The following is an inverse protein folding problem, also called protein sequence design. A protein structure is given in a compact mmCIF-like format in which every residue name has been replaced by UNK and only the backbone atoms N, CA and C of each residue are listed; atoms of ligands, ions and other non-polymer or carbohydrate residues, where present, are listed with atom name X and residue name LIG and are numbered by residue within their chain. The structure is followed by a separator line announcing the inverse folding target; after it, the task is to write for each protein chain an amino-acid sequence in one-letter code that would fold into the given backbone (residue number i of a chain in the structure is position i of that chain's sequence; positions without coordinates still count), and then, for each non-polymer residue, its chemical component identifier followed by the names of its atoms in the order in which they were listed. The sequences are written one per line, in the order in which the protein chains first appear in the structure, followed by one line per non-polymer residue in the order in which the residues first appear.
data_IF_815848786603
#
_entry.id   IF_815848786603
#
_cell.length_a   1.000
_cell.length_b   1.000
_cell.length_c   1.000
_cell.angle_alpha   90.00
_cell.angle_beta   90.00
_cell.angle_gamma   90.00
#
_symmetry.space_group_name_H-M   'P 1'
#
loop_
_entity.id
_entity.type
_entity.pdbx_description
1 polymer ?
#
# COMPACT_ATOMS: atom_id res chain seq x y z
N UNK A 1 -33.61 -48.92 18.03
CA UNK A 1 -34.18 -47.01 18.24
C UNK A 1 -33.10 -46.04 18.74
N UNK A 2 -32.40 -46.20 19.44
CA UNK A 2 -31.32 -45.22 20.14
C UNK A 2 -30.85 -44.30 18.72
N UNK A 3 -30.10 -45.27 17.30
CA UNK A 3 -29.37 -44.62 16.17
C UNK A 3 -30.68 -43.56 15.61
N UNK A 4 -31.79 -43.97 15.90
CA UNK A 4 -33.09 -43.49 14.54
C UNK A 4 -33.28 -41.98 15.19
N UNK A 5 -33.35 -41.76 16.44
CA UNK A 5 -33.34 -40.93 17.60
C UNK A 5 -31.83 -39.61 17.08
N UNK A 6 -30.91 -40.17 17.43
CA UNK A 6 -29.52 -39.48 17.38
C UNK A 6 -29.57 -38.64 15.64
N UNK A 7 -29.83 -39.56 14.75
CA UNK A 7 -30.08 -39.31 13.02
C UNK A 7 -31.51 -38.10 13.15
N UNK A 8 -32.57 -38.25 13.72
CA UNK A 8 -33.31 -37.06 13.98
C UNK A 8 -32.41 -36.21 14.58
N UNK A 9 -31.34 -36.16 15.66
CA UNK A 9 -30.85 -34.70 16.63
C UNK A 9 -29.75 -34.50 15.23
N UNK A 10 -29.40 -34.49 14.83
CA UNK A 10 -28.09 -34.01 13.67
C UNK A 10 -28.66 -33.49 12.30
N UNK A 11 -29.94 -33.22 12.06
CA UNK A 11 -30.73 -32.68 11.29
C UNK A 11 -30.91 -31.55 11.50
N UNK A 12 -30.55 -30.78 13.27
CA UNK A 12 -30.37 -29.37 13.19
C UNK A 12 -29.35 -28.98 13.87
N UNK A 13 -28.54 -28.36 12.93
CA UNK A 13 -27.25 -27.50 13.00
C UNK A 13 -27.20 -26.50 13.77
N UNK A 14 -27.01 -26.18 15.30
CA UNK A 14 -27.09 -25.25 16.13
C UNK A 14 -25.63 -25.21 16.47
N UNK A 15 -25.54 -23.42 16.58
CA UNK A 15 -24.04 -23.18 17.12
C UNK A 15 -23.54 -23.50 18.20
N UNK A 16 -22.34 -24.03 18.05
CA UNK A 16 -21.76 -24.14 19.47
C UNK A 16 -21.33 -23.12 20.61
N UNK A 17 -21.14 -22.09 19.87
CA UNK A 17 -21.01 -20.22 20.68
C UNK A 17 -21.83 -19.36 20.53
N UNK A 18 -21.72 -18.55 21.17
CA UNK A 18 -21.93 -17.10 20.50
C UNK A 18 -21.00 -16.74 19.47
N UNK A 19 -21.48 -16.42 18.19
CA UNK A 19 -20.78 -15.47 16.99
C UNK A 19 -21.04 -15.05 15.67
N UNK A 20 -20.58 -14.81 14.98
CA UNK A 20 -21.04 -13.73 13.63
C UNK A 20 -20.49 -15.15 12.25
N UNK A 21 -21.35 -15.36 11.78
CA UNK A 21 -21.30 -15.84 10.69
C UNK A 21 -20.75 -14.96 9.59
N UNK A 22 -19.46 -15.60 9.45
CA UNK A 22 -18.36 -15.47 8.43
C UNK A 22 -18.21 -16.18 7.27
N UNK A 23 -18.93 -17.06 6.75
CA UNK A 23 -19.17 -17.66 5.42
C UNK A 23 -20.43 -18.81 5.39
N UNK A 24 -20.84 -18.49 4.56
CA UNK A 24 -22.06 -19.76 3.99
C UNK A 24 -21.76 -20.77 3.27
N UNK A 25 -21.37 -21.93 3.02
CA UNK A 25 -20.77 -22.50 2.62
C UNK A 25 -21.47 -24.06 1.84
N UNK A 26 -23.09 -23.71 2.32
CA UNK A 26 -24.51 -24.55 1.71
C UNK A 26 -25.28 -23.79 1.17
N UNK A 27 -26.18 -24.57 0.47
CA UNK A 27 -27.42 -23.33 -0.43
C UNK A 27 -28.78 -23.84 0.53
N UNK A 28 -29.62 -23.63 0.60
CA UNK A 28 -30.94 -24.30 0.88
C UNK A 28 -31.86 -25.13 -0.16
N UNK A 29 -31.98 -25.88 0.64
CA UNK A 29 -32.24 -27.41 -0.34
C UNK A 29 -30.93 -28.41 -1.02
N UNK A 30 -29.77 -27.78 -0.76
CA UNK A 30 -28.43 -28.60 -1.29
C UNK A 30 -28.77 -29.96 0.10
N UNK A 31 -28.32 -30.96 -0.74
CA UNK A 31 -27.84 -31.81 0.00
C UNK A 31 -26.28 -31.91 1.04
N UNK A 32 -26.11 -32.55 1.93
CA UNK A 32 -24.96 -32.14 2.15
C UNK A 32 -24.67 -33.67 2.96
N UNK A 33 -23.02 -33.44 2.61
CA UNK A 33 -22.77 -34.95 3.49
C UNK A 33 -22.05 -34.85 4.76
N UNK A 34 -21.59 -36.04 5.53
CA UNK A 34 -20.90 -36.06 6.73
C UNK A 34 -19.35 -35.51 6.56
N UNK A 35 -19.31 -34.22 7.27
CA UNK A 35 -17.87 -33.50 7.15
C UNK A 35 -17.85 -32.48 6.43
N UNK A 36 -18.87 -31.81 5.40
CA UNK A 36 -19.01 -31.10 4.45
C UNK A 36 -19.70 -29.98 5.37
N UNK A 37 -18.54 -28.45 5.17
CA UNK A 37 -18.92 -27.26 6.02
C UNK A 37 -20.26 -26.68 5.38
N UNK A 38 -20.98 -26.37 6.46
CA UNK A 38 -21.97 -25.88 6.20
C UNK A 38 -22.04 -24.23 6.35
N UNK A 39 -21.76 -23.64 7.41
CA UNK A 39 -21.54 -22.30 7.84
C UNK A 39 -19.93 -22.37 8.58
N UNK A 40 -19.29 -21.34 8.24
CA UNK A 40 -17.93 -20.81 8.83
C UNK A 40 -18.58 -19.94 10.08
N UNK A 41 -18.54 -20.15 11.22
CA UNK A 41 -18.68 -18.82 12.65
C UNK A 41 -17.64 -18.58 13.19
N UNK A 42 -17.32 -17.56 13.24
CA UNK A 42 -16.09 -16.91 14.31
C UNK A 42 -16.57 -16.23 15.30
N UNK A 43 -16.26 -17.39 16.37
CA UNK A 43 -16.87 -17.37 18.03
C UNK A 43 -15.73 -16.68 19.04
N UNK A 44 -16.42 -15.98 19.56
CA UNK A 44 -15.02 -15.14 20.76
C UNK A 44 -15.80 -13.49 20.62
N UNK A 45 -15.25 -12.96 21.65
CA UNK A 45 -15.35 -11.44 21.61
C UNK A 45 -14.18 -11.19 22.01
N UNK A 46 -12.85 -11.56 21.75
CA UNK A 46 -11.72 -12.15 21.99
C UNK A 46 -11.25 -11.08 20.33
N UNK A 47 -10.67 -10.08 20.55
CA UNK A 47 -9.92 -9.88 19.37
C UNK A 47 -8.48 -9.62 19.42
N UNK A 48 -7.80 -9.86 18.35
CA UNK A 48 -6.45 -10.59 18.26
C UNK A 48 -6.19 -9.55 17.53
N UNK A 49 -4.90 -8.83 17.95
CA UNK A 49 -3.73 -8.24 17.14
C UNK A 49 -2.87 -9.17 16.44
N UNK A 50 -2.44 -8.96 14.94
CA UNK A 50 -1.65 -9.56 14.72
C UNK A 50 -0.52 -9.02 13.92
N UNK A 51 1.40 -9.00 14.23
CA UNK A 51 2.04 -8.21 13.78
C UNK A 51 3.56 -9.12 13.69
N UNK A 52 4.31 -9.18 12.75
CA UNK A 52 5.31 -9.53 12.33
C UNK A 52 6.53 -8.95 12.97
N UNK A 53 7.44 -9.84 13.70
CA UNK A 53 8.44 -9.43 14.58
C UNK A 53 9.48 -10.49 13.84
N UNK A 54 10.85 -9.11 13.25
CA UNK A 54 12.26 -9.59 12.81
C UNK A 54 13.07 -10.11 14.03
N UNK A 55 13.13 -9.70 14.92
CA UNK A 55 13.75 -10.43 16.32
C UNK A 55 13.12 -10.73 17.55
N UNK A 56 12.24 -11.83 17.27
CA UNK A 56 11.18 -12.63 18.55
C UNK A 56 11.94 -12.13 19.80
N UNK A 57 12.98 -12.58 20.25
CA UNK A 57 14.08 -12.29 21.37
C UNK A 57 13.54 -11.06 21.92
N UNK A 58 13.64 -10.31 21.33
CA UNK A 58 12.96 -9.19 22.71
C UNK A 58 11.71 -9.16 23.19
N UNK A 59 10.74 -10.07 22.47
CA UNK A 59 9.92 -10.25 22.91
C UNK A 59 9.97 -11.76 24.43
N UNK A 60 10.23 -11.09 25.66
CA UNK A 60 10.37 -12.29 26.75
C UNK A 60 8.90 -13.13 26.56
N UNK A 61 9.12 -14.20 26.63
CA UNK A 61 8.09 -15.54 26.73
C UNK A 61 7.32 -15.71 27.42
N UNK A 62 7.99 -15.47 28.88
CA UNK A 62 7.52 -15.54 30.04
C UNK A 62 7.05 -14.16 30.64
N UNK A 63 6.56 -13.12 30.01
CA UNK A 63 6.72 -12.15 30.52
C UNK A 63 4.99 -11.40 30.54
N UNK A 64 4.40 -11.54 31.57
CA UNK A 64 3.35 -10.98 31.98
C UNK A 64 2.99 -9.63 31.28
N UNK A 65 3.89 -9.45 30.18
CA UNK A 65 3.85 -8.25 29.49
C UNK A 65 2.70 -7.54 29.19
N UNK A 66 2.07 -6.60 29.99
CA UNK A 66 1.63 -6.01 29.19
C UNK A 66 1.35 -5.12 27.40
N UNK A 67 0.84 -5.47 26.70
CA UNK A 67 1.09 -4.99 25.41
C UNK A 67 0.32 -3.80 25.20
N UNK A 68 0.52 -2.50 24.73
CA UNK A 68 0.06 -1.27 24.43
C UNK A 68 -0.51 -1.41 23.15
N UNK A 69 -1.90 -1.17 22.53
CA UNK A 69 -2.16 -1.47 21.30
C UNK A 69 -2.85 0.32 21.47
N UNK A 70 -2.98 1.06 20.52
CA UNK A 70 -3.65 2.40 19.65
C UNK A 70 -4.27 1.95 18.22
N UNK A 71 -5.45 2.58 17.84
CA UNK A 71 -5.51 2.80 16.63
C UNK A 71 -4.55 3.40 15.86
N UNK A 72 -4.15 3.22 14.71
CA UNK A 72 -3.71 4.15 13.72
C UNK A 72 -4.11 5.41 13.80
N UNK A 73 -5.44 5.48 13.19
CA UNK A 73 -5.71 6.18 12.74
C UNK A 73 -6.26 7.33 14.03
N UNK A 74 -6.21 6.94 15.09
CA UNK A 74 -6.44 7.96 16.07
C UNK A 74 -5.90 7.29 17.71
N UNK A 75 -4.72 7.90 17.76
CA UNK A 75 -3.89 7.13 18.90
C UNK A 75 -4.28 7.24 20.38
N UNK A 76 -5.63 7.94 20.49
CA UNK A 76 -5.96 8.12 21.75
C UNK A 76 -7.17 7.48 21.98
N UNK A 77 -7.77 5.83 20.88
CA UNK A 77 -8.10 4.81 21.44
C UNK A 77 -7.18 3.99 21.70
N UNK A 78 -6.97 2.98 23.01
CA UNK A 78 -5.72 2.22 23.49
C UNK A 78 -6.91 0.91 24.19
N UNK A 79 -5.87 0.14 23.99
CA UNK A 79 -6.31 -1.35 24.90
C UNK A 79 -5.05 -1.72 25.39
N UNK A 80 -5.10 -2.46 26.55
CA UNK A 80 -4.25 -3.16 26.88
C UNK A 80 -4.43 -4.77 25.96
N UNK A 81 -3.03 -5.57 26.02
CA UNK A 81 -3.49 -6.50 25.69
C UNK A 81 -2.19 -7.67 26.52
N UNK A 82 -2.46 -9.27 26.01
CA UNK A 82 -2.13 -10.07 26.31
C UNK A 82 -1.25 -11.05 25.44
N UNK A 83 0.30 -11.68 25.21
CA UNK A 83 0.79 -12.24 24.74
C UNK A 83 -0.13 -13.59 24.33
N UNK A 84 -0.76 -14.23 23.44
CA UNK A 84 -1.14 -15.24 22.88
C UNK A 84 -0.83 -16.47 22.71
N UNK A 85 0.52 -15.86 21.82
CA UNK A 85 0.58 -16.94 20.79
C UNK A 85 2.30 -16.32 19.87
N UNK A 86 3.57 -16.97 19.78
CA UNK A 86 4.23 -16.58 18.34
C UNK A 86 5.03 -17.71 17.46
N UNK A 87 4.83 -17.79 16.44
CA UNK A 87 4.53 -19.03 15.72
C UNK A 87 5.73 -19.32 15.39
N UNK A 88 6.02 -20.94 15.80
CA UNK A 88 7.42 -21.83 16.29
C UNK A 88 8.20 -21.07 15.03
N UNK A 89 7.62 -21.01 13.59
CA UNK A 89 8.71 -20.94 12.42
C UNK A 89 8.83 -19.78 12.36
N UNK A 90 9.40 -18.67 11.56
CA UNK A 90 9.62 -17.53 10.71
C UNK A 90 8.94 -17.94 9.17
N UNK A 91 7.95 -16.90 8.77
CA UNK A 91 8.11 -16.77 7.33
C UNK A 91 8.94 -16.71 6.48
N UNK A 92 9.81 -17.49 5.64
CA UNK A 92 10.75 -17.67 4.59
C UNK A 92 11.10 -16.58 3.82
N UNK A 93 9.54 -16.14 3.51
CA UNK A 93 9.50 -14.92 1.94
C UNK A 93 10.15 -13.35 3.36
N UNK A 94 9.48 -13.14 4.24
CA UNK A 94 9.37 -11.94 5.37
C UNK A 94 10.90 -11.78 6.23
N UNK A 95 11.35 -13.23 6.60
CA UNK A 95 12.17 -13.19 7.57
C UNK A 95 11.54 -12.72 9.20
N UNK A 96 9.99 -12.74 9.15
CA UNK A 96 9.56 -12.48 10.01
C UNK A 96 9.13 -13.85 10.94
N UNK A 97 8.34 -13.12 12.57
CA UNK A 97 7.50 -14.09 13.22
C UNK A 97 6.23 -13.74 13.44
N UNK A 98 5.60 -14.31 13.33
CA UNK A 98 3.86 -13.67 13.32
C UNK A 98 3.73 -14.13 14.83
N UNK A 99 3.37 -12.39 15.58
CA UNK A 99 3.04 -12.69 16.80
C UNK A 99 1.48 -12.54 17.24
N UNK A 100 0.88 -12.76 17.91
CA UNK A 100 -0.90 -12.74 18.15
C UNK A 100 -0.80 -12.32 19.70
N UNK A 101 -1.45 -10.96 19.47
CA UNK A 101 -1.86 -10.51 21.19
C UNK A 101 -3.38 -10.62 21.00
N UNK A 102 -3.85 -10.83 22.41
CA UNK A 102 -5.53 -10.77 22.62
C UNK A 102 -5.63 -9.68 23.40
N UNK A 103 -6.44 -8.63 23.01
CA UNK A 103 -6.84 -7.59 23.20
C UNK A 103 -7.25 -7.18 24.76
N UNK A 104 -7.85 -6.96 25.75
CA UNK A 104 -7.99 -6.96 26.77
C UNK A 104 -9.38 -6.16 26.71
N UNK A 105 -10.69 -6.16 26.90
CA UNK A 105 -11.80 -5.26 26.89
C UNK A 105 -11.57 -3.98 25.68
N UNK A 106 -11.59 -4.57 24.48
CA UNK A 106 -11.01 -3.43 23.40
C UNK A 106 -12.47 -2.50 23.15
N UNK A 107 -12.25 -1.34 23.04
CA UNK A 107 -13.15 -0.34 22.86
C UNK A 107 -13.77 -0.67 21.61
N UNK A 108 -14.98 -0.35 21.26
CA UNK A 108 -15.57 -0.61 19.91
C UNK A 108 -15.68 -0.41 19.33
N UNK A 109 -14.31 1.09 19.18
CA UNK A 109 -13.94 1.42 17.68
C UNK A 109 -13.19 0.83 17.26
N UNK A 110 -12.32 -0.49 18.04
CA UNK A 110 -11.29 -1.43 17.30
C UNK A 110 -12.07 -2.51 16.50
N UNK A 111 -12.45 -2.06 15.51
CA UNK A 111 -13.65 -2.96 14.53
C UNK A 111 -11.95 -3.88 14.08
N UNK A 112 -12.53 -5.19 13.76
CA UNK A 112 -11.64 -6.35 13.10
C UNK A 112 -11.38 -5.43 11.63
N UNK A 113 -9.90 -6.12 11.21
CA UNK A 113 -9.13 -5.67 10.03
C UNK A 113 -8.55 -3.84 10.56
N UNK A 114 -8.78 -3.42 11.81
CA UNK A 114 -8.50 -1.71 12.03
C UNK A 114 -6.53 -1.85 11.98
N UNK A 115 -6.01 -1.03 11.32
CA UNK A 115 -4.69 -0.90 11.96
C UNK A 115 -4.48 -0.37 12.93
N UNK A 116 -3.68 -1.22 14.11
CA UNK A 116 -3.17 -0.84 15.06
C UNK A 116 -1.47 -0.40 15.39
N UNK A 117 -1.05 0.37 16.07
CA UNK A 117 0.29 0.87 16.41
C UNK A 117 0.48 -0.36 18.07
N UNK A 118 1.22 -0.96 17.84
CA UNK A 118 1.79 -2.12 19.46
C UNK A 118 2.61 -1.43 19.56
N UNK A 119 2.73 -0.78 21.10
CA UNK A 119 3.86 -0.37 21.72
C UNK A 119 4.37 -1.97 22.24
N UNK A 120 5.64 -2.22 22.18
CA UNK A 120 5.99 -3.07 22.73
C UNK A 120 6.70 -2.85 24.38
N UNK A 121 6.01 -2.97 25.61
CA UNK A 121 7.05 -3.22 27.01
C UNK A 121 8.64 -3.25 26.69
N UNK A 122 8.98 -2.01 27.15
CA UNK A 122 10.55 -2.61 27.46
C UNK A 122 10.62 -3.27 28.47
N UNK A 123 11.48 -4.71 28.41
CA UNK A 123 11.48 -5.65 29.31
C UNK A 123 11.75 -5.06 30.57
N UNK A 124 11.53 -5.16 31.68
CA UNK A 124 11.53 -5.28 32.78
C UNK A 124 12.68 -5.51 33.45
N UNK A 125 13.76 -4.77 32.75
CA UNK A 125 15.60 -4.65 33.65
C UNK A 125 15.13 -3.95 34.72
N UNK A 126 15.01 -4.41 35.65
CA UNK A 126 15.55 -3.76 37.15
C UNK A 126 16.54 -2.44 36.83
N UNK A 127 15.94 -1.67 36.80
CA UNK A 127 16.25 -0.24 36.46
C UNK A 127 17.84 -0.16 37.34
N UNK A 128 18.72 -0.39 36.34
CA UNK A 128 20.06 -0.07 36.34
C UNK A 128 19.67 1.44 35.87
N UNK A 129 19.48 2.62 36.97
CA UNK A 129 18.97 3.80 36.77
C UNK A 129 19.72 4.35 35.83
N UNK A 130 19.07 3.89 33.87
CA UNK A 130 19.82 5.04 32.99
C UNK A 130 19.29 6.32 33.04
N UNK A 131 20.20 7.52 33.02
CA UNK A 131 19.73 8.63 33.10
C UNK A 131 19.92 9.20 30.98
N UNK A 132 18.94 9.64 31.23
CA UNK A 132 18.62 9.95 29.36
C UNK A 132 19.32 11.78 29.23
N UNK A 133 20.23 11.64 28.60
CA UNK A 133 20.54 12.89 27.65
C UNK A 133 20.54 13.25 26.84
N UNK A 134 20.35 14.34 25.90
CA UNK A 134 20.39 14.80 24.20
C UNK A 134 21.67 14.40 23.74
N UNK A 135 21.66 13.48 22.15
CA UNK A 135 22.79 13.49 21.60
C UNK A 135 23.72 14.59 21.59
N UNK A 136 23.13 15.64 21.13
CA UNK A 136 23.97 16.75 21.68
C UNK A 136 25.18 16.86 22.50
N UNK A 137 24.79 16.38 23.43
CA UNK A 137 25.68 16.40 24.56
C UNK A 137 27.11 15.52 24.23
N UNK A 138 27.26 14.44 23.60
CA UNK A 138 28.00 13.26 23.96
C UNK A 138 29.40 13.59 23.18
N UNK A 139 30.78 13.41 23.92
CA UNK A 139 31.75 14.13 22.88
C UNK A 139 32.47 12.58 22.97
N UNK A 140 34.07 12.47 22.97
CA UNK A 140 34.99 11.39 23.18
C UNK A 140 36.40 11.74 23.79
N UNK A 141 36.40 11.26 24.86
CA UNK A 141 37.66 11.67 25.15
C UNK A 141 38.66 10.25 25.03
N UNK A 142 39.95 10.21 24.55
CA UNK A 142 40.51 9.03 24.15
C UNK A 142 40.12 7.69 23.48
N UNK A 143 39.12 8.37 22.26
CA UNK A 143 38.53 6.96 21.60
C UNK A 143 37.49 6.23 23.18
N UNK A 144 36.87 6.99 23.80
CA UNK A 144 35.78 6.27 25.21
C UNK A 144 35.09 7.65 24.97
N UNK A 145 33.52 7.14 24.81
CA UNK A 145 32.18 7.73 25.00
C UNK A 145 32.41 9.00 26.70
N UNK A 146 32.44 10.13 25.99
CA UNK A 146 32.15 10.68 27.37
C UNK A 146 31.17 12.21 27.04
N UNK A 147 31.48 13.21 28.30
CA UNK A 147 30.23 14.09 28.29
C UNK A 147 30.90 15.17 29.11
N UNK A 148 30.25 16.62 28.93
CA UNK A 148 31.06 17.53 29.60
C UNK A 148 30.25 18.14 30.71
N UNK A 149 30.10 18.24 32.05
CA UNK A 149 29.56 18.62 33.23
C UNK A 149 29.85 19.95 33.75
N UNK A 150 28.90 20.72 33.55
CA UNK A 150 29.59 22.45 34.49
C UNK A 150 29.49 21.96 36.21
N UNK A 151 30.77 22.45 36.33
CA UNK A 151 30.93 22.43 37.66
C UNK A 151 30.39 24.00 38.35
N UNK A 152 29.22 24.13 39.08
CA UNK A 152 28.35 25.73 39.17
C UNK A 152 29.42 26.34 40.03
N UNK A 153 29.76 26.33 40.95
CA UNK A 153 31.51 26.53 42.02
C UNK A 153 32.30 27.13 41.29
N UNK A 154 33.03 26.69 40.41
CA UNK A 154 34.08 27.40 39.52
C UNK A 154 33.52 27.97 38.16
N UNK A 155 32.59 27.37 37.25
CA UNK A 155 31.98 27.58 35.71
C UNK A 155 32.92 27.14 35.22
N UNK A 156 33.49 26.13 35.11
CA UNK A 156 34.63 25.32 34.68
C UNK A 156 33.93 23.95 34.17
N UNK A 157 34.23 23.79 32.98
CA UNK A 157 33.65 22.62 31.91
C UNK A 157 34.90 21.46 32.78
N UNK A 158 34.39 20.43 32.99
CA UNK A 158 34.89 18.78 33.45
C UNK A 158 34.56 17.79 32.62
N UNK A 159 35.27 17.28 31.86
CA UNK A 159 35.23 16.18 30.85
C UNK A 159 35.21 14.95 31.59
N UNK A 160 33.81 14.03 31.68
CA UNK A 160 33.99 12.82 32.23
C UNK A 160 33.40 11.67 31.27
N UNK A 161 34.51 10.17 31.51
CA UNK A 161 33.51 9.31 30.56
C UNK A 161 32.34 8.66 31.45
N UNK A 162 31.77 8.58 30.28
CA UNK A 162 30.32 7.48 30.47
C UNK A 162 29.95 6.82 29.70
N UNK A 163 29.53 5.27 30.57
CA UNK A 163 28.90 4.18 29.94
C UNK A 163 27.79 4.32 29.31
N UNK A 164 27.78 4.05 27.91
CA UNK A 164 26.15 4.12 27.00
C UNK A 164 25.79 2.69 27.30
N UNK A 165 24.31 2.90 27.85
CA UNK A 165 23.11 1.99 27.61
C UNK A 165 22.67 1.64 26.67
N UNK A 166 22.31 2.94 25.22
CA UNK A 166 21.91 2.77 24.34
C UNK A 166 21.61 4.30 23.79
N UNK A 167 21.45 4.34 22.58
CA UNK A 167 21.33 5.92 21.71
C UNK A 167 20.23 5.66 20.81
N UNK A 168 19.55 6.82 20.17
CA UNK A 168 18.80 7.43 19.45
C UNK A 168 19.28 8.34 18.73
N UNK A 169 18.72 8.90 17.50
CA UNK A 169 18.87 10.23 16.64
C UNK A 169 18.88 11.60 18.11
N UNK A 170 17.87 11.50 18.68
CA UNK A 170 17.38 12.30 19.75
C UNK A 170 18.33 12.27 21.13
N UNK A 171 18.02 11.02 21.70
CA UNK A 171 18.39 10.91 23.13
C UNK A 171 19.50 10.19 23.13
N UNK A 172 20.66 10.12 24.18
CA UNK A 172 21.44 8.94 24.68
C UNK A 172 21.12 8.24 25.95
N UNK A 173 21.10 6.93 26.27
CA UNK A 173 21.04 6.44 27.65
C UNK A 173 22.46 6.10 28.24
N UNK A 174 22.68 7.02 29.35
CA UNK A 174 23.99 6.74 30.11
C UNK A 174 23.77 5.70 31.35
N UNK A 175 24.31 4.36 31.64
CA UNK A 175 24.49 3.81 32.53
C UNK A 175 24.77 4.05 33.89
N UNK A 176 26.26 4.76 33.52
CA UNK A 176 26.99 5.14 34.10
C UNK A 176 27.75 6.72 34.06
N UNK A 177 28.67 7.27 34.90
CA UNK A 177 29.10 8.30 34.54
C UNK A 177 28.83 9.53 35.23
N UNK A 178 27.34 9.82 35.14
CA UNK A 178 26.41 10.86 35.93
C UNK A 178 25.83 10.66 36.90
N UNK A 179 25.22 11.99 37.76
CA UNK A 179 24.46 11.79 38.75
C UNK A 179 23.57 12.82 38.74
N UNK A 180 22.22 12.44 39.12
CA UNK A 180 20.94 13.45 39.25
C UNK A 180 21.64 14.45 39.64
N UNK A 181 21.18 15.83 38.48
CA UNK A 181 21.68 16.65 39.02
C UNK A 181 22.37 17.60 38.71
N UNK A 182 23.38 16.91 37.63
CA UNK A 182 24.79 17.01 36.81
C UNK A 182 24.47 17.93 35.80
N UNK A 183 25.06 19.15 35.33
CA UNK A 183 24.75 20.17 34.45
C UNK A 183 25.24 19.56 33.28
N UNK A 184 24.61 18.94 31.82
CA UNK A 184 25.29 19.05 30.88
C UNK A 184 25.54 19.66 29.72
N UNK A 185 26.27 19.89 29.47
CA UNK A 185 26.20 20.87 28.14
C UNK A 185 25.90 20.14 26.66
N UNK A 186 25.12 20.77 26.22
CA UNK A 186 24.44 20.36 25.07
C UNK A 186 24.61 21.10 23.65
N UNK A 187 25.43 22.15 23.94
CA UNK A 187 25.79 22.88 22.44
C UNK A 187 27.23 23.28 22.79
N UNK A 188 28.20 23.67 21.92
CA UNK A 188 29.45 23.82 21.54
C UNK A 188 30.58 22.81 22.00
N UNK A 189 30.07 21.25 22.35
CA UNK A 189 30.72 20.41 22.78
C UNK A 189 31.95 19.56 21.70
N UNK A 190 31.91 20.15 20.96
CA UNK A 190 32.79 19.81 19.94
C UNK A 190 34.24 21.22 19.81
N UNK A 191 33.94 22.40 20.29
CA UNK A 191 34.97 23.10 20.66
C UNK A 191 35.63 23.60 22.17
N UNK A 192 35.12 22.96 23.31
CA UNK A 192 35.63 22.71 24.30
C UNK A 192 36.89 22.36 24.64
N UNK A 193 37.54 22.51 25.73
CA UNK A 193 38.49 21.78 26.24
C UNK A 193 38.15 21.56 27.54
N UNK A 194 38.84 20.02 28.25
CA UNK A 194 38.71 20.41 29.80
C UNK A 194 39.20 21.18 30.71
N UNK A 195 38.26 22.06 31.59
CA UNK A 195 38.80 22.98 32.70
C UNK A 195 38.05 24.28 31.98
N UNK A 196 37.76 24.55 30.50
CA UNK A 196 37.52 25.51 30.11
C UNK A 196 36.56 26.42 30.82
N UNK A 197 36.55 27.61 31.13
CA UNK A 197 35.51 28.71 31.73
C UNK A 197 34.85 28.74 30.84
N UNK A 198 33.22 28.42 31.40
CA UNK A 198 32.36 28.72 30.36
C UNK A 198 31.31 29.83 31.01
N UNK A 199 30.73 31.00 30.36
CA UNK A 199 29.83 31.88 30.93
C UNK A 199 28.53 31.49 30.68
N UNK A 200 28.45 30.71 31.96
CA UNK A 200 27.09 30.21 32.75
C UNK A 200 25.98 31.35 33.10
N UNK A 201 25.97 32.09 32.65
CA UNK A 201 24.64 33.04 32.97
C UNK A 201 23.48 32.58 32.33
N UNK A 202 22.14 32.24 32.68
CA UNK A 202 21.00 32.56 32.08
C UNK A 202 20.01 31.54 32.63
N UNK A 203 19.52 31.52 33.44
CA UNK A 203 18.02 31.27 33.49
C UNK A 203 17.54 31.03 31.99
N UNK A 204 16.72 30.38 31.83
CA UNK A 204 16.06 30.19 30.76
C UNK A 204 15.40 30.80 30.22
N UNK A 205 16.00 32.04 29.71
CA UNK A 205 15.66 33.25 28.50
C UNK A 205 16.14 32.06 27.07
N UNK A 206 15.05 31.19 26.69
CA UNK A 206 14.84 30.62 25.13
C UNK A 206 15.35 31.97 24.27
N UNK A 207 16.35 32.13 23.96
CA UNK A 207 16.85 33.03 22.85
C UNK A 207 16.10 32.41 21.49
N UNK A 208 14.58 32.51 20.99
CA UNK A 208 14.77 32.03 19.93
C UNK A 208 15.38 31.87 19.29
N UNK A 209 16.01 30.15 18.75
CA UNK A 209 16.41 29.52 17.74
C UNK A 209 16.30 30.48 16.72
N UNK A 210 17.67 31.00 16.08
CA UNK A 210 16.86 31.88 14.75
C UNK A 210 16.22 31.49 13.91
N UNK A 211 14.83 31.64 13.96
CA UNK A 211 13.46 30.80 13.29
C UNK A 211 13.83 31.20 12.06
N UNK A 212 14.55 30.67 10.87
CA UNK A 212 14.55 31.07 9.47
C UNK A 212 13.33 31.21 8.86
N UNK A 213 12.07 30.43 9.24
CA UNK A 213 10.63 30.65 8.86
C UNK A 213 10.51 31.70 9.68
N UNK A 214 10.47 32.33 10.38
CA UNK A 214 10.34 33.31 11.13
C UNK A 214 10.74 34.92 10.13
N UNK A 215 12.12 34.51 10.44
CA UNK A 215 12.76 35.57 9.52
C UNK A 215 12.54 35.75 7.70
N UNK A 216 12.21 35.15 7.33
CA UNK A 216 12.15 34.64 5.80
C UNK A 216 10.31 35.48 5.74
N UNK A 217 9.87 35.06 6.74
CA UNK A 217 8.56 35.73 6.61
C UNK A 217 8.19 37.17 7.08
N UNK A 218 9.40 37.73 7.35
CA UNK A 218 9.16 39.20 8.08
C UNK A 218 10.14 40.10 6.49
N UNK A 219 10.97 39.01 5.92
CA UNK A 219 12.06 39.70 4.43
C UNK A 219 10.82 39.70 3.87
N UNK A 220 10.55 41.01 2.99
CA UNK A 220 9.86 41.33 1.59
C UNK A 220 10.29 40.17 0.25
N UNK A 221 11.85 40.13 0.11
CA UNK A 221 12.60 39.67 -1.23
C UNK A 221 11.73 38.07 -0.77
N UNK A 222 11.22 37.42 0.14
CA UNK A 222 10.76 36.04 0.23
C UNK A 222 9.33 36.26 -0.29
N UNK A 223 8.48 37.04 0.19
CA UNK A 223 7.41 36.93 -0.44
C UNK A 223 7.57 37.52 -2.22
N UNK A 224 8.57 38.04 -2.50
CA UNK A 224 8.49 38.48 -3.82
C UNK A 224 9.39 37.38 -4.44
N UNK A 225 9.98 36.15 -4.23
CA UNK A 225 10.51 35.22 -4.21
C UNK A 225 9.08 33.86 -4.54
N UNK A 226 8.26 33.79 -3.94
CA UNK A 226 7.46 32.95 -3.93
C UNK A 226 6.68 33.03 -4.64
N UNK A 227 6.04 34.50 -5.20
CA UNK A 227 5.20 35.19 -6.00
C UNK A 227 5.85 34.38 -7.41
N UNK A 228 7.19 35.17 -7.43
CA UNK A 228 7.71 34.71 -8.69
C UNK A 228 8.10 33.38 -9.34
N UNK A 229 7.76 32.30 -8.26
CA UNK A 229 8.31 30.63 -7.99
C UNK A 229 5.97 30.48 -8.26
N UNK A 230 5.10 30.88 -7.96
CA UNK A 230 4.23 30.75 -8.28
C UNK A 230 3.61 31.38 -9.48
N UNK A 231 4.16 32.33 -9.96
CA UNK A 231 3.88 32.77 -11.05
C UNK A 231 4.54 31.95 -12.83
N UNK A 232 6.18 31.70 -12.18
CA UNK A 232 6.43 30.66 -13.17
C UNK A 232 6.06 29.27 -12.84
N UNK A 233 5.70 28.77 -12.10
CA UNK A 233 4.76 27.74 -11.65
C UNK A 233 3.28 27.73 -12.42
N UNK A 234 2.79 28.57 -12.48
CA UNK A 234 1.52 29.03 -13.27
C UNK A 234 1.89 28.57 -15.07
N UNK A 235 2.68 29.24 -15.31
CA UNK A 235 3.43 29.81 -16.88
C UNK A 235 4.10 28.12 -17.07
N UNK A 236 4.31 27.53 -15.93
CA UNK A 236 5.05 26.27 -16.41
C UNK A 236 3.28 24.88 -16.44
N UNK A 237 2.93 25.07 -16.18
CA UNK A 237 1.32 24.75 -15.29
C UNK A 237 0.56 24.59 -17.12
N UNK A 238 0.66 25.73 -17.68
CA UNK A 238 0.02 26.19 -18.84
C UNK A 238 0.79 25.70 -19.99
N UNK A 239 2.22 25.05 -19.66
CA UNK A 239 3.10 25.11 -21.00
C UNK A 239 3.41 23.18 -21.07
N UNK A 240 2.21 22.85 -20.06
CA UNK A 240 2.98 21.43 -19.67
C UNK A 240 1.96 20.59 -20.73
N UNK A 241 2.40 20.09 -21.77
CA UNK A 241 1.33 19.55 -22.84
C UNK A 241 0.82 17.82 -21.37
N UNK A 242 -0.49 18.48 -21.49
CA UNK A 242 -1.32 17.08 -21.34
C UNK A 242 -1.15 16.16 -21.67
N UNK A 243 -0.57 15.13 -22.06
CA UNK A 243 -0.13 14.22 -23.07
C UNK A 243 0.81 12.95 -22.03
N UNK A 244 0.14 12.85 -20.73
CA UNK A 244 1.17 11.55 -20.01
C UNK A 244 0.32 10.12 -20.58
N UNK A 245 -1.00 10.15 -21.43
CA UNK A 245 -0.74 8.56 -22.21
C UNK A 245 -0.52 8.66 -23.65
N UNK A 246 0.65 8.17 -23.91
CA UNK A 246 0.35 7.99 -25.43
C UNK A 246 -0.70 7.40 -25.93
N UNK A 247 -1.54 8.36 -27.28
CA UNK A 247 -2.49 8.19 -27.58
C UNK A 247 -2.43 6.48 -28.23
N UNK A 248 -3.56 5.67 -27.42
CA UNK A 248 -3.08 4.01 -27.97
C UNK A 248 -4.32 4.29 -29.09
N UNK A 249 -3.36 4.16 -30.15
CA UNK A 249 -3.83 3.77 -31.46
C UNK A 249 -4.44 2.36 -31.57
N UNK A 250 -5.78 2.03 -31.53
CA UNK A 250 -6.57 0.47 -31.35
C UNK A 250 -5.66 0.41 -33.15
N UNK A 251 -5.57 -0.92 -33.34
CA UNK A 251 -4.87 -1.58 -34.53
C UNK A 251 -5.49 -2.42 -35.33
N UNK A 252 -6.79 -2.89 -34.54
CA UNK A 252 -7.63 -3.75 -34.86
C UNK A 252 -9.12 -2.72 -34.96
N UNK A 253 -10.24 -3.05 -36.23
CA UNK A 253 -11.29 -2.92 -36.17
C UNK A 253 -12.05 -4.40 -36.41
N UNK A 254 -13.17 -4.10 -36.42
CA UNK A 254 -14.54 -4.70 -36.76
C UNK A 254 -15.09 -4.47 -37.95
N UNK A 255 -15.48 -5.46 -38.79
CA UNK A 255 -16.18 -5.23 -40.53
C UNK A 255 -17.26 -6.19 -40.32
N UNK A 256 -18.66 -5.55 -40.23
CA UNK A 256 -19.91 -6.62 -39.58
C UNK A 256 -20.70 -6.56 -41.14
N UNK A 257 -21.02 -7.35 -41.90
CA UNK A 257 -21.95 -7.73 -43.27
C UNK A 257 -23.10 -8.60 -42.88
N UNK A 258 -23.93 -8.33 -43.13
CA UNK A 258 -25.18 -8.87 -42.72
C UNK A 258 -26.33 -9.30 -44.45
N UNK A 259 -26.65 -10.56 -44.65
CA UNK A 259 -27.55 -11.25 -45.91
C UNK A 259 -28.63 -11.60 -45.06
N UNK A 260 -29.76 -11.42 -45.15
CA UNK A 260 -30.74 -12.42 -44.36
C UNK A 260 -31.38 -13.32 -45.43
N UNK A 261 -31.48 -13.92 -45.35
CA UNK A 261 -32.19 -15.15 -45.80
C UNK A 261 -30.71 -16.18 -46.81
N UNK A 262 -29.58 -15.93 -46.32
CA UNK A 262 -28.41 -16.69 -46.93
C UNK A 262 -28.37 -17.77 -46.24
N UNK A 263 -28.12 -18.54 -47.49
CA UNK A 263 -26.95 -20.01 -46.19
C UNK A 263 -25.81 -19.71 -46.05
N UNK A 264 -25.62 -20.46 -45.30
CA UNK A 264 -23.83 -20.70 -45.21
C UNK A 264 -23.17 -19.91 -46.18
N UNK A 265 -23.36 -21.00 -47.16
CA UNK A 265 -22.23 -21.42 -47.95
C UNK A 265 -22.54 -19.86 -48.91
N UNK A 266 -23.74 -19.65 -49.53
CA UNK A 266 -23.78 -18.46 -50.09
C UNK A 266 -23.45 -17.18 -49.00
N UNK A 267 -23.20 -17.19 -48.27
CA UNK A 267 -23.06 -16.59 -46.83
C UNK A 267 -21.14 -16.63 -47.41
N UNK A 268 -20.81 -16.97 -46.91
CA UNK A 268 -19.22 -17.19 -47.25
C UNK A 268 -18.78 -16.81 -48.93
N UNK A 269 -19.20 -17.62 -49.81
CA UNK A 269 -19.08 -17.40 -51.03
C UNK A 269 -19.03 -15.70 -51.71
N UNK A 270 -20.23 -14.99 -51.22
CA UNK A 270 -20.64 -14.02 -51.75
C UNK A 270 -20.62 -13.42 -51.03
N UNK A 271 -20.70 -13.29 -49.64
CA UNK A 271 -20.08 -11.63 -48.70
C UNK A 271 -19.07 -12.09 -48.06
N UNK A 272 -18.69 -12.99 -47.31
CA UNK A 272 -17.01 -13.25 -46.55
C UNK A 272 -16.02 -13.06 -47.29
N UNK A 273 -15.68 -14.37 -48.60
CA UNK A 273 -14.96 -13.74 -49.89
C UNK A 273 -14.58 -12.46 -50.11
N UNK A 274 -15.82 -11.95 -50.56
CA UNK A 274 -15.69 -10.78 -51.60
C UNK A 274 -15.09 -9.16 -50.28
N UNK A 275 -15.78 -9.44 -49.50
CA UNK A 275 -14.84 -8.74 -48.23
C UNK A 275 -13.50 -8.77 -47.84
N UNK A 276 -13.43 -10.06 -47.47
CA UNK A 276 -12.05 -10.01 -47.16
C UNK A 276 -10.69 -9.63 -48.17
N UNK A 277 -11.45 -10.15 -49.69
CA UNK A 277 -10.99 -9.88 -50.81
C UNK A 277 -10.64 -8.14 -50.59
N UNK A 278 -11.60 -7.37 -50.72
CA UNK A 278 -11.87 -6.17 -50.35
C UNK A 278 -10.91 -5.25 -49.49
N UNK A 279 -10.93 -6.05 -48.55
CA UNK A 279 -10.11 -5.28 -47.35
C UNK A 279 -8.67 -6.30 -47.28
N UNK A 280 -8.13 -7.26 -48.11
CA UNK A 280 -6.94 -7.38 -48.30
C UNK A 280 -6.24 -6.62 -49.23
N UNK A 281 -6.93 -5.45 -49.94
CA UNK A 281 -6.53 -4.15 -50.65
C UNK A 281 -5.91 -2.78 -49.79
N UNK A 282 -6.22 -3.06 -48.45
CA UNK A 282 -5.97 -2.06 -47.72
C UNK A 282 -4.41 -2.02 -47.10
N UNK A 283 -3.99 -0.73 -47.32
CA UNK A 283 -2.65 -0.68 -46.93
C UNK A 283 -2.15 -0.97 -45.45
N UNK A 284 -0.97 -1.62 -45.14
CA UNK A 284 -0.41 -1.94 -43.56
C UNK A 284 -1.23 -3.13 -43.03
N UNK A 285 -2.23 -3.83 -43.98
CA UNK A 285 -2.68 -5.18 -43.28
C UNK A 285 -1.86 -6.20 -42.96
N UNK A 286 -2.20 -6.78 -41.92
CA UNK A 286 -1.40 -7.81 -41.10
C UNK A 286 -2.29 -9.27 -41.90
N UNK A 287 -3.30 -9.33 -41.04
CA UNK A 287 -4.88 -10.54 -41.57
C UNK A 287 -5.95 -10.09 -41.17
N UNK A 288 -6.68 -10.74 -41.33
CA UNK A 288 -7.99 -10.76 -41.62
C UNK A 288 -8.62 -12.01 -41.17
N UNK A 289 -9.48 -11.81 -40.10
CA UNK A 289 -9.85 -13.54 -38.91
C UNK A 289 -11.42 -12.86 -39.47
N UNK A 290 -12.06 -14.19 -40.15
CA UNK A 290 -13.85 -13.94 -40.08
C UNK A 290 -14.19 -15.20 -39.78
N UNK A 291 -15.49 -14.75 -38.93
CA UNK A 291 -16.38 -15.68 -38.13
C UNK A 291 -17.85 -15.75 -39.42
N UNK A 292 -18.22 -16.55 -40.02
CA UNK A 292 -19.72 -16.90 -40.69
C UNK A 292 -20.51 -17.30 -40.00
N UNK A 293 -21.70 -16.93 -40.03
CA UNK A 293 -22.79 -17.59 -39.95
C UNK A 293 -23.48 -17.22 -40.58
N UNK A 294 -24.87 -18.40 -41.02
CA UNK A 294 -26.10 -18.16 -42.28
C UNK A 294 -26.62 -16.52 -42.16
N UNK A 295 -26.53 -16.10 -43.01
CA UNK A 295 -26.77 -14.65 -43.07
C UNK A 295 -26.22 -13.27 -41.82
N UNK A 296 -24.71 -13.60 -41.68
CA UNK A 296 -24.16 -13.20 -41.02
C UNK A 296 -22.60 -13.09 -41.04
N UNK A 297 -21.84 -12.29 -41.31
CA UNK A 297 -20.11 -12.25 -41.24
C UNK A 297 -19.82 -10.96 -40.58
N UNK A 298 -18.78 -11.98 -39.16
CA UNK A 298 -18.13 -10.65 -38.72
C UNK A 298 -16.40 -10.81 -39.29
N UNK A 299 -16.37 -9.64 -39.46
CA UNK A 299 -14.46 -9.97 -39.96
C UNK A 299 -13.67 -8.89 -39.16
N UNK A 300 -12.46 -9.19 -38.38
CA UNK A 300 -11.36 -8.61 -37.92
C UNK A 300 -10.22 -7.95 -38.82
N UNK A 301 -10.27 -6.71 -38.94
CA UNK A 301 -9.23 -6.77 -39.39
C UNK A 301 -8.08 -6.15 -38.73
N UNK A 302 -6.64 -6.61 -38.78
CA UNK A 302 -5.79 -6.21 -37.98
C UNK A 302 -4.48 -6.01 -38.92
N UNK A 303 -4.08 -4.41 -38.32
CA UNK A 303 -2.88 -3.38 -39.02
C UNK A 303 -1.81 -4.15 -38.52
N UNK A 304 -0.56 -4.03 -39.16
CA UNK A 304 0.53 -4.63 -38.87
C UNK A 304 1.24 -3.55 -37.87
N UNK A 305 1.97 -4.27 -36.84
CA UNK A 305 2.85 -3.27 -35.45
C UNK A 305 3.48 -2.32 -35.88
N UNK A 306 3.95 -1.95 -37.24
CA UNK A 306 4.96 -1.02 -37.38
C UNK A 306 4.22 0.34 -38.31
N UNK A 307 2.99 -0.06 -38.25
CA UNK A 307 1.66 1.21 -38.82
C UNK A 307 2.07 2.22 -37.92
N UNK A 308 2.45 3.34 -38.95
CA UNK A 308 2.34 5.28 -38.32
C UNK A 308 0.78 5.15 -37.59
N UNK A 309 0.76 5.48 -36.05
CA UNK A 309 -0.52 6.11 -35.87
C UNK A 309 -1.11 7.14 -36.02
N UNK A 310 -0.52 8.00 -36.62
CA UNK A 310 -1.42 9.23 -37.10
C UNK A 310 -1.90 8.37 -38.47
N UNK A 311 -1.91 7.51 -39.07
CA UNK A 311 -2.44 6.95 -40.55
C UNK A 311 -3.05 6.02 -40.39
N UNK A 312 -3.53 5.63 -39.30
CA UNK A 312 -4.31 4.66 -38.80
C UNK A 312 -5.99 5.39 -39.13
N UNK A 313 -5.77 6.16 -38.64
CA UNK A 313 -7.41 6.96 -39.02
C UNK A 313 -7.94 7.07 -40.14
N UNK A 314 -6.87 7.45 -41.07
CA UNK A 314 -7.07 7.63 -42.51
C UNK A 314 -7.46 6.15 -43.35
N UNK A 315 -6.83 4.80 -42.79
CA UNK A 315 -6.33 3.72 -42.93
C UNK A 315 -8.37 3.29 -42.90
N UNK A 316 -9.06 3.30 -41.46
CA UNK A 316 -10.38 2.92 -41.49
C UNK A 316 -11.04 3.35 -41.95
N UNK A 317 -10.79 4.59 -42.82
CA UNK A 317 -11.66 5.51 -43.11
C UNK A 317 -11.66 4.70 -44.35
N UNK A 318 -10.95 4.41 -44.90
CA UNK A 318 -10.74 3.83 -46.30
C UNK A 318 -11.62 2.06 -45.98
N UNK A 319 -11.50 1.90 -44.97
CA UNK A 319 -12.20 0.18 -45.25
C UNK A 319 -13.81 0.42 -44.60
N UNK A 320 -14.18 1.67 -44.46
CA UNK A 320 -15.55 2.19 -44.34
C UNK A 320 -15.58 2.29 -45.70
N UNK A 321 -15.33 3.33 -46.49
CA UNK A 321 -15.40 3.01 -47.75
C UNK A 321 -15.68 2.37 -48.97
N UNK A 322 -15.08 1.55 -48.31
CA UNK A 322 -14.81 0.19 -49.12
C UNK A 322 -15.26 -0.59 -48.84
N UNK A 323 -16.01 -1.12 -47.46
CA UNK A 323 -17.03 -1.83 -46.50
C UNK A 323 -18.97 -0.79 -48.29
N UNK A 324 -19.12 0.08 -47.59
CA UNK A 324 -19.67 0.65 -48.44
C UNK A 324 -19.65 0.86 -49.70
N UNK A 325 -18.70 0.74 -50.17
CA UNK A 325 -18.97 0.27 -51.76
C UNK A 325 -19.30 -1.29 -51.80
N UNK A 326 -18.91 -2.34 -51.14
CA UNK A 326 -19.20 -3.33 -51.04
C UNK A 326 -21.28 -3.82 -51.53
N UNK A 327 -21.88 -2.69 -50.58
CA UNK A 327 -23.10 -2.93 -50.14
C UNK A 327 -23.89 -3.13 -51.61
N UNK A 328 -23.48 -2.04 -52.57
CA UNK A 328 -23.63 -1.90 -53.91
C UNK A 328 -23.51 -3.43 -54.66
N UNK A 329 -22.34 -3.93 -54.73
CA UNK A 329 -21.81 -5.22 -55.21
C UNK A 329 -22.51 -6.58 -54.52
N UNK A 330 -22.86 -6.49 -53.43
CA UNK A 330 -23.60 -7.28 -52.86
C UNK A 330 -24.94 -6.97 -52.70
N UNK A 331 -25.50 -5.81 -53.65
CA UNK A 331 -26.98 -5.66 -54.02
C UNK A 331 -27.54 -6.21 -55.39
N UNK A 332 -26.38 -6.61 -56.14
CA UNK A 332 -26.12 -7.02 -57.49
C UNK A 332 -26.20 -8.10 -57.18
N UNK A 333 -25.19 -8.63 -56.61
CA UNK A 333 -25.73 -10.39 -56.39
C UNK A 333 -27.10 -10.89 -55.52
N UNK A 334 -27.57 -10.00 -54.68
CA UNK A 334 -28.61 -10.13 -54.50
C UNK A 334 -30.05 -10.24 -55.45
N UNK A 335 -29.69 -9.67 -56.30
CA UNK A 335 -30.53 -9.81 -57.56
C UNK A 335 -30.09 -11.10 -58.66
N UNK A 336 -29.35 -11.61 -58.83
CA UNK A 336 -28.32 -12.81 -59.49
C UNK A 336 -29.38 -14.71 -59.26
N UNK A 337 -29.37 -14.83 -60.39
CA UNK A 337 -30.60 -16.28 -60.28
C UNK A 337 -30.41 -17.25 -59.12
N UNK A 338 -31.14 -16.82 -58.13
CA UNK A 338 -31.47 -17.82 -56.67
C UNK A 338 -33.05 -17.58 -56.59
N UNK A 339 -33.83 -17.53 -57.82
CA UNK A 339 -34.97 -17.55 -57.40
C UNK A 339 -35.48 -19.51 -57.22
N UNK A 340 -36.06 -19.57 -56.52
CA UNK A 340 -36.78 -21.28 -56.44
C UNK A 340 -35.48 -22.80 -55.86
N UNK A 341 -35.81 -22.80 -54.84
CA UNK A 341 -36.75 -23.78 -54.24
C UNK A 341 -37.38 -23.73 -52.65
#
# INVERSE_FOLDING_TARGET
MKNAQDSLRWTHLTAPDDGVVTGVSAAAGQVVSAGQTVFTVATGTGRDVVFDVATPETLDRRATARFRVALLQNPSVMAEAHLRDISPQADAQTRSWRVRITLDNPPPEMVLGASVAVTLPLADTTVDAVMAIPATALTRQAGQPAVFILDPVKNCVIRRTVAIAGYTADAVWIRAGIMPGDRVITAGVRSLRDGERVAGSGRISMKPAFNLSAWALKQQLMAFLMLLIVAAGIVSYEKLSRNEDPAFTIKTAVVSAQWPSADINDTVRLVTDTLEKKLQEIPWLDYVQSETHAGRTVIFVNLHDDTPPAQVAGIWYQVRKKNAGCDSDLAAGRAGPGGQR
#
